data_IF_662265153164
#
_entry.id   IF_662265153164
#
_cell.length_a   1.000
_cell.length_b   1.000
_cell.length_c   1.000
_cell.angle_alpha   90.00
_cell.angle_beta   90.00
_cell.angle_gamma   90.00
#
_symmetry.space_group_name_H-M   'P 1'
#
loop_
_entity.id
_entity.type
_entity.pdbx_description
1 polymer ?
#
# COMPACT_ATOMS: atom_id res chain seq x y z
N UNK A 1 6.93 7.69 17.59
CA UNK A 1 7.30 9.12 17.23
C UNK A 1 8.99 9.05 16.36
N UNK A 2 9.42 8.50 14.92
CA UNK A 2 10.29 8.50 14.75
C UNK A 2 11.86 9.76 13.92
N UNK A 3 10.81 10.80 13.72
CA UNK A 3 11.78 11.83 13.78
C UNK A 3 10.78 13.17 13.86
N UNK A 4 11.20 14.38 14.76
CA UNK A 4 10.24 15.70 14.81
C UNK A 4 10.96 16.47 13.29
N UNK A 5 10.21 16.66 13.03
CA UNK A 5 10.21 18.24 12.00
C UNK A 5 9.66 19.54 12.44
N UNK A 6 10.72 20.25 12.37
CA UNK A 6 10.93 21.71 12.20
C UNK A 6 9.57 22.35 11.23
N UNK A 7 8.85 23.26 11.29
CA UNK A 7 8.24 24.36 10.29
C UNK A 7 9.45 25.09 9.28
N UNK A 8 9.15 24.81 8.39
CA UNK A 8 9.79 25.40 7.38
C UNK A 8 9.65 26.80 6.82
N UNK A 9 8.10 26.94 6.83
CA UNK A 9 7.23 27.81 5.91
C UNK A 9 6.27 27.94 6.75
N UNK A 10 5.37 29.19 7.11
CA UNK A 10 4.21 29.36 7.23
C UNK A 10 3.32 30.82 6.56
N UNK A 11 2.27 30.80 6.73
CA UNK A 11 1.35 32.00 6.22
C UNK A 11 0.18 32.23 6.54
N UNK A 12 -0.81 33.48 6.54
CA UNK A 12 -1.68 33.31 6.83
C UNK A 12 -2.66 33.56 5.86
N UNK A 13 -3.75 33.02 5.83
CA UNK A 13 -4.82 32.63 4.49
C UNK A 13 -5.83 33.90 4.35
N UNK A 14 -5.69 34.57 3.20
CA UNK A 14 -6.54 35.86 3.32
C UNK A 14 -7.79 35.37 3.77
N UNK A 15 -8.82 36.12 4.22
CA UNK A 15 -9.96 36.16 4.71
C UNK A 15 -10.49 35.49 5.85
N UNK A 16 -9.99 33.91 6.14
CA UNK A 16 -10.11 33.28 7.23
C UNK A 16 -9.87 33.81 8.73
N UNK A 17 -8.21 34.10 8.44
CA UNK A 17 -7.11 34.42 9.23
C UNK A 17 -6.60 33.49 9.97
N UNK A 18 -6.90 32.36 9.55
CA UNK A 18 -6.52 30.39 9.50
C UNK A 18 -4.30 30.43 9.13
N UNK A 19 -4.30 29.89 9.19
CA UNK A 19 -2.41 29.69 9.17
C UNK A 19 -2.05 28.07 8.66
N UNK A 20 -1.53 28.47 7.51
CA UNK A 20 -1.02 27.38 7.00
C UNK A 20 0.56 26.79 7.48
N UNK A 21 1.13 25.40 7.86
CA UNK A 21 2.08 25.81 7.97
C UNK A 21 2.80 24.75 6.92
N UNK A 22 3.82 24.24 6.57
CA UNK A 22 4.87 23.97 5.44
C UNK A 22 6.27 23.11 6.03
N UNK A 23 5.74 22.03 6.49
CA UNK A 23 7.24 20.65 6.74
C UNK A 23 8.09 20.82 5.83
N UNK A 24 8.07 21.01 4.44
CA UNK A 24 8.92 21.04 3.40
C UNK A 24 9.17 19.32 2.50
N UNK A 25 8.52 18.89 3.13
CA UNK A 25 8.32 17.29 3.09
C UNK A 25 7.14 16.58 3.59
N UNK A 26 6.54 15.32 2.14
CA UNK A 26 4.97 14.52 3.06
C UNK A 26 5.77 13.89 3.64
N UNK A 27 4.79 12.79 4.39
CA UNK A 27 5.22 12.41 5.77
C UNK A 27 4.10 11.88 6.46
N UNK A 28 3.77 10.81 6.92
CA UNK A 28 2.93 10.10 7.67
C UNK A 28 3.29 10.16 9.37
N UNK A 29 1.75 10.55 10.21
CA UNK A 29 2.02 11.33 11.28
C UNK A 29 1.21 12.37 11.47
N UNK A 30 1.73 12.94 12.67
CA UNK A 30 0.53 14.24 13.10
C UNK A 30 1.66 15.21 12.99
N UNK A 31 0.75 16.30 14.18
CA UNK A 31 1.18 17.60 14.14
C UNK A 31 1.44 17.61 15.92
N UNK A 32 1.86 18.20 16.43
CA UNK A 32 1.98 18.64 17.71
C UNK A 32 1.97 20.06 18.60
N UNK A 33 1.20 20.19 18.92
CA UNK A 33 0.61 21.93 19.26
C UNK A 33 1.25 22.14 20.69
N UNK A 34 1.46 23.47 20.91
CA UNK A 34 1.31 23.92 22.34
C UNK A 34 0.31 25.00 21.95
N UNK A 35 -0.23 25.71 22.80
CA UNK A 35 -1.45 26.30 23.10
C UNK A 35 -2.33 26.71 24.32
N UNK A 36 -2.52 27.99 23.93
CA UNK A 36 -3.26 28.63 25.13
C UNK A 36 -4.84 29.32 25.07
N UNK A 37 -5.51 29.66 26.08
CA UNK A 37 -6.46 30.11 25.67
C UNK A 37 -7.96 29.98 26.23
N UNK A 38 -9.17 30.32 26.26
CA UNK A 38 -9.96 30.30 27.23
C UNK A 38 -10.60 28.66 27.65
N UNK A 39 -11.32 28.29 28.66
CA UNK A 39 -12.17 26.32 28.47
C UNK A 39 -12.90 26.29 27.47
N UNK A 40 -12.81 25.25 26.18
CA UNK A 40 -14.31 25.22 25.79
C UNK A 40 -13.75 25.92 24.33
N UNK A 41 -12.57 26.45 23.88
CA UNK A 41 -12.19 27.22 23.03
C UNK A 41 -11.50 25.88 21.90
N UNK A 42 -11.73 26.11 20.59
CA UNK A 42 -11.62 25.18 19.59
C UNK A 42 -10.58 25.47 18.63
N UNK A 43 -9.16 23.98 18.63
CA UNK A 43 -8.37 24.31 17.51
C UNK A 43 -8.96 22.93 16.51
N UNK A 44 -8.71 23.66 15.27
CA UNK A 44 -8.96 22.47 14.36
C UNK A 44 -7.92 22.13 13.23
N UNK A 45 -7.25 21.39 13.30
CA UNK A 45 -5.67 20.92 11.92
C UNK A 45 -6.17 20.19 10.42
N UNK A 46 -6.24 20.87 9.72
CA UNK A 46 -6.27 20.33 8.34
C UNK A 46 -5.10 20.08 7.81
N UNK A 47 -5.29 18.95 7.37
CA UNK A 47 -3.99 17.98 6.99
C UNK A 47 -4.06 18.07 5.46
N UNK A 48 -2.98 18.07 4.98
CA UNK A 48 -2.97 17.79 3.26
C UNK A 48 -1.57 17.72 2.67
N UNK A 49 -1.58 16.84 1.42
CA UNK A 49 -0.10 16.36 0.88
C UNK A 49 -0.11 17.87 -0.48
N UNK A 50 -1.05 18.90 -0.10
CA UNK A 50 -1.06 19.97 -1.57
C UNK A 50 -1.75 21.07 -0.87
N UNK A 51 -1.40 21.64 -1.98
CA UNK A 51 -2.28 23.52 -1.52
C UNK A 51 -3.11 23.45 -3.04
N UNK A 52 -3.85 24.22 -2.62
CA UNK A 52 -5.11 24.75 -3.82
C UNK A 52 -4.25 26.20 -4.29
N UNK A 53 -4.41 26.53 -5.14
CA UNK A 53 -4.49 27.85 -5.76
C UNK A 53 -4.52 29.24 -4.94
N UNK A 54 -5.22 29.16 -3.93
CA UNK A 54 -5.19 30.04 -3.06
C UNK A 54 -4.05 30.31 -2.06
N UNK A 55 -3.91 29.13 -2.02
CA UNK A 55 -2.63 28.63 -0.98
C UNK A 55 -2.63 27.64 0.32
N UNK A 56 -4.45 27.64 0.14
CA UNK A 56 -5.08 26.48 1.55
C UNK A 56 -4.67 25.11 1.24
N UNK A 57 -5.00 24.31 2.16
CA UNK A 57 -4.62 22.41 1.91
C UNK A 57 -5.68 22.45 0.79
N UNK A 58 -5.51 21.81 0.34
CA UNK A 58 -6.43 20.91 -0.69
C UNK A 58 -6.76 19.05 -0.58
N UNK A 59 -7.61 19.19 0.13
CA UNK A 59 -8.10 17.56 0.60
C UNK A 59 -9.22 17.55 -0.47
N UNK A 60 -9.63 17.91 -1.39
CA UNK A 60 -10.58 17.68 -2.08
C UNK A 60 -10.21 16.72 -3.12
N UNK A 61 -8.13 16.83 -3.82
CA UNK A 61 -8.24 16.13 -4.99
C UNK A 61 -7.57 14.47 -3.91
N UNK A 62 -6.98 14.49 -2.92
CA UNK A 62 -7.21 13.20 -2.38
C UNK A 62 -8.39 12.73 -1.15
N UNK A 63 -9.44 13.31 -1.06
CA UNK A 63 -10.85 12.75 -0.69
C UNK A 63 -11.80 11.57 -1.50
N UNK A 64 -10.99 10.77 -2.59
CA UNK A 64 -11.87 10.06 -3.19
C UNK A 64 -12.04 8.59 -2.20
N UNK A 65 -13.20 8.16 -2.31
CA UNK A 65 -13.73 7.28 -1.65
C UNK A 65 -14.59 7.87 -0.12
N UNK A 66 -13.65 9.04 0.49
CA UNK A 66 -13.87 9.34 2.06
C UNK A 66 -15.51 10.11 1.94
N UNK A 67 -16.05 10.01 3.07
CA UNK A 67 -16.92 10.70 3.06
C UNK A 67 -17.05 11.48 4.88
N UNK A 68 -17.34 12.60 4.69
CA UNK A 68 -17.36 13.55 6.19
C UNK A 68 -16.05 14.31 6.60
N UNK A 69 -15.44 14.23 7.48
CA UNK A 69 -14.49 15.01 7.91
C UNK A 69 -13.47 14.20 7.41
N UNK A 70 -12.39 14.53 6.85
CA UNK A 70 -11.29 13.42 6.45
C UNK A 70 -10.10 14.50 6.79
N UNK A 71 -8.76 13.46 7.06
CA UNK A 71 -7.65 14.36 7.20
C UNK A 71 -7.89 15.58 8.22
N UNK A 72 -8.53 15.25 9.58
CA UNK A 72 -8.77 16.29 9.95
C UNK A 72 -8.96 16.07 11.91
N UNK A 73 -8.10 17.04 12.76
CA UNK A 73 -8.37 17.18 14.49
C UNK A 73 -8.85 18.22 14.89
N UNK A 74 -9.76 17.60 16.24
CA UNK A 74 -9.95 18.92 16.94
C UNK A 74 -9.81 18.43 18.05
N UNK A 75 -8.89 19.69 19.10
CA UNK A 75 -8.96 20.10 20.22
C UNK A 75 -9.67 21.22 20.90
N UNK A 76 -9.76 20.72 22.18
CA UNK A 76 -10.63 21.88 22.75
C UNK A 76 -9.85 21.71 23.99
N UNK A 77 -9.47 23.05 24.11
CA UNK A 77 -8.75 23.85 25.48
C UNK A 77 -9.25 23.41 26.90
N UNK A 78 -9.19 22.82 27.71
CA UNK A 78 -8.74 22.93 29.46
C UNK A 78 -8.50 23.99 29.59
N UNK A 79 -8.58 25.14 29.57
CA UNK A 79 -7.71 26.90 30.22
C UNK A 79 -7.64 26.83 31.38
N UNK A 80 -6.14 25.74 31.11
CA UNK A 80 -5.12 25.72 32.43
C UNK A 80 -3.58 26.15 31.95
N UNK A 81 -3.92 27.44 31.23
CA UNK A 81 -2.52 27.94 30.68
C UNK A 81 -1.92 27.14 29.16
N UNK A 82 -0.57 26.73 29.32
CA UNK A 82 -0.06 26.01 28.42
C UNK A 82 -0.71 24.73 28.18
N UNK A 83 -1.30 24.15 27.12
CA UNK A 83 -1.64 22.94 26.81
C UNK A 83 -0.73 22.62 25.42
N UNK A 84 -0.03 21.28 26.00
CA UNK A 84 0.80 20.55 25.04
C UNK A 84 -0.29 19.80 24.53
N UNK A 85 -0.78 19.15 23.09
CA UNK A 85 -1.24 18.37 22.84
C UNK A 85 -1.03 17.50 20.85
N UNK A 86 -1.47 16.41 20.80
CA UNK A 86 -1.59 15.84 19.69
C UNK A 86 -2.27 14.31 19.65
N UNK A 87 -2.88 13.77 18.49
CA UNK A 87 -3.42 12.59 18.51
C UNK A 87 -2.95 11.97 19.08
N UNK A 88 -3.14 10.87 19.95
CA UNK A 88 -2.96 9.56 20.14
C UNK A 88 -3.29 8.62 19.34
N UNK A 89 -4.18 8.51 18.49
CA UNK A 89 -4.88 6.97 17.66
C UNK A 89 -5.15 7.04 16.62
N UNK A 90 -4.87 8.73 16.07
CA UNK A 90 -5.08 8.65 14.75
C UNK A 90 -3.65 8.90 14.06
N UNK A 91 -2.59 9.07 12.52
CA UNK A 91 -2.10 10.02 12.13
C UNK A 91 -2.99 10.25 10.41
N UNK A 92 -2.25 10.88 9.75
CA UNK A 92 -2.41 11.41 8.96
C UNK A 92 -1.42 11.61 7.55
N UNK A 93 -0.95 11.43 6.31
CA UNK A 93 -0.49 11.48 5.45
C UNK A 93 -0.52 13.34 5.32
N UNK A 94 0.75 13.99 4.67
CA UNK A 94 0.39 15.42 4.75
C UNK A 94 1.47 16.01 4.37
N UNK A 95 2.20 17.21 3.63
CA UNK A 95 3.18 18.26 4.14
C UNK A 95 2.56 19.33 4.86
N UNK A 96 1.74 19.75 4.40
CA UNK A 96 0.74 21.09 5.63
C UNK A 96 -0.07 20.91 6.16
N UNK A 97 -0.56 21.82 7.01
CA UNK A 97 -1.38 21.93 8.13
C UNK A 97 -2.03 23.42 8.30
N UNK A 98 -3.31 23.46 8.23
CA UNK A 98 -4.04 24.24 8.49
C UNK A 98 -4.94 24.48 9.67
N UNK A 99 -4.33 25.13 10.56
CA UNK A 99 -4.55 25.20 11.84
C UNK A 99 -5.66 26.77 12.12
N UNK A 100 -7.09 26.17 12.34
CA UNK A 100 -8.00 27.32 12.48
C UNK A 100 -8.16 27.33 14.09
N UNK A 101 -8.67 28.60 14.30
CA UNK A 101 -8.62 28.79 15.72
C UNK A 101 -9.60 29.61 16.07
N UNK A 102 -9.82 30.44 16.99
CA UNK A 102 -10.30 31.65 17.72
C UNK A 102 -9.05 32.39 18.22
N UNK A 103 -9.62 33.54 17.99
CA UNK A 103 -8.40 34.88 18.02
C UNK A 103 -8.09 35.27 19.37
N UNK A 104 -8.53 34.64 20.09
CA UNK A 104 -8.47 34.27 22.03
C UNK A 104 -7.63 33.35 22.40
N UNK A 105 -6.84 32.60 21.37
CA UNK A 105 -6.23 31.48 21.54
C UNK A 105 -5.05 31.89 21.25
N UNK A 106 -4.00 31.67 21.63
CA UNK A 106 -2.71 31.95 21.53
C UNK A 106 -1.81 30.72 21.12
N UNK A 107 -1.19 30.41 19.51
CA UNK A 107 -0.48 29.37 19.35
C UNK A 107 0.96 29.55 19.16
N UNK A 108 1.59 28.82 20.41
CA UNK A 108 2.93 28.64 20.80
C UNK A 108 3.88 28.28 20.42
N UNK A 109 3.34 26.66 19.50
CA UNK A 109 4.95 26.01 19.30
C UNK A 109 3.69 24.91 18.31
N UNK A 110 4.60 24.71 16.99
CA UNK A 110 4.00 23.57 16.03
C UNK A 110 5.22 22.89 15.68
N UNK A 111 5.10 21.58 16.00
CA UNK A 111 5.83 20.59 15.04
C UNK A 111 5.04 19.30 14.21
N UNK A 112 5.62 18.88 13.67
CA UNK A 112 5.15 17.71 12.93
C UNK A 112 6.16 16.61 13.38
N UNK A 113 5.40 15.70 13.58
CA UNK A 113 5.74 14.51 14.30
C UNK A 113 5.71 13.22 13.39
N UNK A 114 6.80 12.88 12.52
CA UNK A 114 6.67 11.62 11.60
C UNK A 114 6.54 10.47 12.43
N UNK A 115 5.90 9.31 11.82
CA UNK A 115 5.40 8.27 12.70
C UNK A 115 5.00 6.85 11.81
N UNK A 116 6.05 6.17 11.69
CA UNK A 116 6.05 4.85 11.01
C UNK A 116 6.85 3.57 12.01
N UNK A 117 6.62 2.29 11.31
CA UNK A 117 7.40 1.05 12.47
C UNK A 117 8.69 1.58 11.96
N UNK A 118 9.06 1.31 13.11
CA UNK A 118 10.58 0.93 13.51
C UNK A 118 11.24 0.33 12.69
N UNK A 119 12.18 0.87 11.35
CA UNK A 119 13.32 0.27 10.47
C UNK A 119 14.76 0.41 10.65
N UNK A 120 15.18 -0.43 10.89
CA UNK A 120 17.00 -0.07 10.14
C UNK A 120 16.82 0.22 8.92
N UNK A 121 17.61 1.17 8.21
CA UNK A 121 18.68 1.00 7.28
C UNK A 121 19.08 0.08 6.50
N UNK A 122 18.30 -0.49 5.85
CA UNK A 122 19.41 -1.94 5.76
C UNK A 122 20.47 -1.74 4.49
N UNK A 123 20.37 -0.08 3.86
CA UNK A 123 21.86 0.21 3.18
C UNK A 123 21.99 1.76 2.32
N UNK A 124 22.70 1.89 2.21
CA UNK A 124 22.68 3.07 1.44
C UNK A 124 23.24 3.22 -0.32
N UNK A 125 22.30 4.22 -1.07
CA UNK A 125 22.16 4.62 -2.69
C UNK A 125 23.02 5.64 -3.00
N UNK A 126 23.61 5.67 -3.87
CA UNK A 126 24.39 6.98 -4.27
C UNK A 126 24.60 7.28 -5.79
N UNK A 127 24.37 8.02 -6.81
CA UNK A 127 25.40 7.38 -8.02
C UNK A 127 25.20 8.78 -8.48
N UNK A 128 26.07 9.44 -9.51
CA UNK A 128 26.04 10.49 -10.41
C UNK A 128 25.12 11.37 -10.93
N UNK A 129 23.82 10.29 -11.00
CA UNK A 129 22.52 10.47 -12.07
C UNK A 129 21.83 11.27 -10.65
N UNK A 130 21.35 12.46 -10.67
CA UNK A 130 20.38 13.17 -9.43
C UNK A 130 19.10 12.53 -9.36
N UNK A 131 18.98 11.87 -10.75
CA UNK A 131 17.17 11.62 -10.75
C UNK A 131 17.15 10.31 -9.95
N UNK A 132 18.35 9.64 -10.14
CA UNK A 132 18.33 8.82 -9.73
C UNK A 132 18.59 8.50 -8.14
N UNK A 133 18.99 9.47 -7.33
CA UNK A 133 18.81 9.72 -6.38
C UNK A 133 18.09 10.24 -5.65
N UNK A 134 17.39 11.37 -6.27
CA UNK A 134 15.64 11.79 -5.57
C UNK A 134 14.66 10.56 -6.04
N UNK A 135 14.36 9.69 -6.93
CA UNK A 135 14.05 8.60 -6.59
C UNK A 135 13.97 7.81 -5.83
N UNK A 136 15.34 7.50 -5.30
CA UNK A 136 16.00 6.27 -4.04
C UNK A 136 15.25 7.41 -3.15
N UNK A 137 15.02 8.70 -3.09
CA UNK A 137 14.83 9.38 -1.80
C UNK A 137 13.07 8.96 -1.57
N UNK A 138 12.61 9.52 -2.74
CA UNK A 138 10.75 9.36 -2.61
C UNK A 138 10.75 7.85 -2.76
N UNK A 139 11.17 7.33 -2.91
CA UNK A 139 10.84 5.97 -2.79
C UNK A 139 10.71 5.31 -1.39
N UNK A 140 12.06 5.80 -0.44
CA UNK A 140 12.20 5.71 0.75
C UNK A 140 11.04 6.10 2.13
N UNK A 141 11.36 7.73 1.34
CA UNK A 141 9.79 8.27 2.30
C UNK A 141 8.72 7.96 2.00
N UNK A 142 8.17 7.28 1.09
CA UNK A 142 7.12 6.87 0.56
C UNK A 142 6.45 5.23 1.15
N UNK A 143 8.04 4.55 1.23
CA UNK A 143 7.89 3.41 1.85
C UNK A 143 7.56 3.21 2.80
N UNK A 144 7.98 4.13 4.19
CA UNK A 144 8.39 4.50 5.52
C UNK A 144 6.57 5.24 5.82
N UNK A 145 6.37 5.98 5.26
CA UNK A 145 4.78 6.79 5.52
C UNK A 145 3.76 5.61 4.99
N UNK A 146 4.12 4.36 4.87
CA UNK A 146 2.85 3.61 4.29
C UNK A 146 3.45 2.25 4.99
N UNK A 147 3.79 2.80 5.93
CA UNK A 147 4.35 1.05 6.85
C UNK A 147 4.40 1.74 8.32
N UNK A 148 2.51 2.25 9.06
CA UNK A 148 2.59 2.30 10.54
C UNK A 148 1.62 1.16 10.92
N UNK A 149 2.32 0.56 11.38
CA UNK A 149 1.91 -1.13 12.22
C UNK A 149 1.93 -2.02 11.12
N UNK A 150 1.05 -1.81 9.85
CA UNK A 150 1.20 -2.84 8.45
C UNK A 150 1.80 -2.10 6.95
N UNK A 151 1.78 -2.93 6.50
CA UNK A 151 1.68 -2.03 4.92
C UNK A 151 0.57 -1.62 4.56
N UNK A 152 0.65 -0.37 4.24
CA UNK A 152 -0.59 0.20 3.85
C UNK A 152 -0.71 1.18 2.61
N UNK A 153 -1.33 1.08 1.45
CA UNK A 153 -1.87 1.75 0.15
C UNK A 153 -1.24 3.54 0.48
N UNK A 154 -1.98 4.03 1.21
CA UNK A 154 -2.10 5.13 1.51
C UNK A 154 -2.04 5.91 3.45
N UNK A 155 -1.04 6.71 3.48
CA UNK A 155 -1.31 6.85 4.80
C UNK A 155 -2.64 8.17 5.46
N UNK A 156 -3.00 8.62 4.21
CA UNK A 156 -4.23 9.82 4.28
C UNK A 156 -5.82 9.26 4.06
N UNK A 157 -6.43 8.36 3.06
CA UNK A 157 -7.55 8.52 2.84
C UNK A 157 -7.75 7.01 3.33
N UNK A 158 -7.27 5.78 2.99
CA UNK A 158 -7.71 4.12 3.00
C UNK A 158 -6.93 4.16 4.24
N UNK A 159 -5.74 4.08 4.43
CA UNK A 159 -5.04 3.45 5.36
C UNK A 159 -5.55 1.80 5.71
N UNK A 160 -5.49 0.99 4.34
CA UNK A 160 -6.06 -0.06 4.33
C UNK A 160 -4.16 -1.36 4.01
N UNK A 161 -4.52 -2.08 4.67
CA UNK A 161 -3.98 -3.09 4.27
C UNK A 161 -3.77 -3.89 2.81
N UNK A 162 -3.89 -2.94 1.87
CA UNK A 162 -4.04 -3.82 0.84
C UNK A 162 -2.66 -4.20 0.38
N UNK A 163 -2.96 -5.73 -0.11
CA UNK A 163 -1.85 -6.75 0.01
C UNK A 163 -1.40 -6.51 -1.26
N UNK A 164 -1.88 -6.51 -2.17
CA UNK A 164 -1.15 -6.17 -3.66
C UNK A 164 -0.39 -4.90 -3.61
N UNK A 165 -0.56 -3.93 -3.26
CA UNK A 165 1.09 -2.86 -2.90
C UNK A 165 1.91 -3.89 -2.07
N UNK A 166 2.12 -4.67 -0.73
CA UNK A 166 3.03 -4.77 -0.38
C UNK A 166 3.72 -5.89 -1.23
N UNK A 167 2.64 -6.62 -2.27
CA UNK A 167 2.96 -7.57 -3.03
C UNK A 167 4.37 -6.97 -4.27
N UNK A 168 3.87 -5.63 -4.27
CA UNK A 168 4.73 -4.80 -5.88
C UNK A 168 6.23 -4.28 -4.80
N UNK A 169 5.91 -3.64 -3.80
CA UNK A 169 6.81 -3.14 -2.93
C UNK A 169 7.53 -3.69 -1.53
N UNK A 170 7.49 -4.77 -1.67
CA UNK A 170 7.65 -5.65 -0.58
C UNK A 170 9.45 -6.29 -1.01
N UNK A 171 10.06 -6.51 -1.87
CA UNK A 171 11.03 -6.75 -2.50
C UNK A 171 11.81 -5.54 -2.20
N UNK A 172 11.21 -4.35 -2.98
CA UNK A 172 12.28 -2.80 -2.82
C UNK A 172 12.16 -2.38 -1.30
N UNK A 173 11.19 -2.92 -0.50
CA UNK A 173 11.35 -2.61 1.15
C UNK A 173 12.59 -3.32 1.74
N UNK A 174 12.82 -4.79 1.07
CA UNK A 174 13.35 -4.85 2.25
C UNK A 174 14.89 -4.90 1.71
N UNK A 175 15.30 -4.22 0.50
CA UNK A 175 16.59 -3.68 -0.15
C UNK A 175 16.82 -2.32 0.74
N UNK A 176 15.64 -1.61 1.01
CA UNK A 176 16.17 -0.44 2.02
C UNK A 176 16.03 0.16 3.12
N UNK A 177 15.51 -1.32 3.55
CA UNK A 177 14.91 -1.72 5.15
C UNK A 177 15.40 -2.80 5.93
N UNK A 178 15.20 -2.93 7.10
CA UNK A 178 15.00 -4.27 7.81
C UNK A 178 13.58 -4.26 8.19
N UNK A 179 12.82 -4.67 7.19
CA UNK A 179 11.45 -5.04 7.74
C UNK A 179 11.03 -6.26 7.38
N UNK A 180 12.13 -7.39 7.81
CA UNK A 180 11.52 -9.14 7.20
C UNK A 180 10.76 -9.47 8.59
N UNK A 181 10.85 -8.83 10.21
CA UNK A 181 10.45 -9.34 11.27
C UNK A 181 8.68 -8.53 10.92
N UNK A 182 8.52 -7.24 10.57
CA UNK A 182 7.40 -6.32 10.37
C UNK A 182 6.64 -6.99 8.96
N UNK A 183 7.28 -7.17 8.22
CA UNK A 183 6.39 -8.43 7.50
C UNK A 183 6.23 -9.60 7.73
N UNK A 184 7.12 -10.68 8.64
CA UNK A 184 6.93 -11.52 8.78
C UNK A 184 5.56 -11.75 10.01
N UNK A 185 5.39 -10.33 10.83
CA UNK A 185 4.23 -10.45 11.63
C UNK A 185 2.67 -10.00 11.39
N UNK A 186 2.99 -9.36 10.20
CA UNK A 186 2.22 -9.24 8.84
C UNK A 186 1.70 -9.89 7.95
N UNK A 187 2.24 -10.95 7.86
CA UNK A 187 1.70 -11.91 6.93
C UNK A 187 0.80 -13.84 7.88
N UNK A 188 1.14 -13.31 9.14
CA UNK A 188 0.06 -14.20 10.30
C UNK A 188 -1.20 -13.77 9.97
N UNK A 189 -1.53 -12.75 10.09
CA UNK A 189 -2.93 -11.94 9.55
C UNK A 189 -3.58 -12.57 8.25
N UNK A 190 -3.02 -13.15 7.06
CA UNK A 190 -3.01 -13.82 6.10
C UNK A 190 -3.66 -15.70 6.62
N UNK A 191 -3.38 -15.81 7.71
CA UNK A 191 -3.60 -17.44 8.14
C UNK A 191 -4.55 -17.09 9.11
N UNK A 192 -4.61 -15.79 9.66
CA UNK A 192 -6.38 -15.45 10.98
C UNK A 192 -7.00 -15.55 9.89
N UNK A 193 -6.86 -14.69 8.84
CA UNK A 193 -8.32 -14.06 8.12
C UNK A 193 -8.27 -15.23 6.64
N UNK A 194 -8.32 -15.87 6.65
CA UNK A 194 -7.86 -17.38 5.19
C UNK A 194 -9.84 -17.64 6.02
N UNK A 195 -10.58 -17.49 4.87
CA UNK A 195 -11.44 -18.45 4.54
C UNK A 195 -11.91 -19.61 4.46
N UNK A 196 -12.80 -20.46 4.82
CA UNK A 196 -12.65 -21.96 4.77
C UNK A 196 -12.52 -22.69 3.73
N UNK A 197 -13.14 -21.54 2.31
CA UNK A 197 -12.94 -22.02 1.33
C UNK A 197 -11.45 -21.92 0.69
N UNK A 198 -10.53 -21.54 1.21
CA UNK A 198 -9.44 -20.67 1.25
C UNK A 198 -9.12 -19.72 0.21
N UNK A 199 -9.66 -18.74 0.09
CA UNK A 199 -10.21 -17.59 -0.51
C UNK A 199 -9.22 -16.71 0.35
N UNK A 200 -8.53 -15.76 0.34
CA UNK A 200 -8.01 -14.83 1.21
C UNK A 200 -8.50 -13.76 0.75
N UNK A 201 -8.37 -12.33 1.54
CA UNK A 201 -8.86 -11.01 1.37
C UNK A 201 -7.85 -10.09 0.61
N UNK A 202 -8.25 -8.84 -0.39
CA UNK A 202 -7.46 -8.38 -1.10
C UNK A 202 -6.97 -7.20 0.07
N UNK A 203 -7.74 -7.39 1.38
CA UNK A 203 -7.04 -6.14 2.76
C UNK A 203 -6.79 -6.88 3.58
N UNK A 204 -5.73 -6.62 4.14
CA UNK A 204 -5.38 -7.63 5.31
C UNK A 204 -5.08 -6.78 6.72
N UNK A 205 -5.21 -6.97 7.97
CA UNK A 205 -6.37 -7.48 7.88
C UNK A 205 -7.72 -6.84 7.04
N UNK A 206 -8.88 -7.69 7.02
CA UNK A 206 -9.78 -7.18 6.20
C UNK A 206 -10.26 -6.02 7.01
N UNK A 207 -11.27 -5.05 6.30
CA UNK A 207 -12.08 -4.15 6.88
C UNK A 207 -13.32 -4.69 7.57
N UNK A 208 -14.15 -4.12 8.72
CA UNK A 208 -14.85 -4.40 9.56
C UNK A 208 -16.34 -4.21 9.05
N UNK A 209 -16.19 -4.31 7.56
CA UNK A 209 -17.51 -4.10 7.01
C UNK A 209 -18.72 -5.49 6.59
N UNK A 210 -19.50 -5.55 6.94
CA UNK A 210 -20.24 -6.90 6.90
C UNK A 210 -20.48 -7.53 5.43
N UNK A 211 -20.13 -8.71 5.51
CA UNK A 211 -19.78 -9.24 4.47
C UNK A 211 -18.82 -9.31 3.27
N UNK A 212 -18.15 -7.90 3.42
CA UNK A 212 -17.40 -7.59 2.62
C UNK A 212 -16.04 -8.50 2.20
N UNK A 213 -15.93 -9.36 1.61
CA UNK A 213 -15.03 -10.06 0.82
C UNK A 213 -14.29 -9.32 -0.70
N UNK A 214 -13.24 -8.60 -0.25
CA UNK A 214 -12.76 -8.28 -1.70
C UNK A 214 -11.48 -9.74 -2.44
N UNK A 215 -12.22 -10.28 -3.20
CA UNK A 215 -11.44 -11.00 -4.04
C UNK A 215 -10.91 -10.44 -4.93
N UNK A 216 -9.53 -9.80 -4.37
CA UNK A 216 -9.11 -9.29 -5.29
C UNK A 216 -8.30 -9.54 -6.37
N UNK A 217 -8.14 -11.44 -6.02
CA UNK A 217 -7.50 -12.25 -7.13
C UNK A 217 -5.65 -11.89 -7.12
N UNK A 218 -4.94 -12.89 -8.00
CA UNK A 218 -3.54 -12.82 -7.87
C UNK A 218 -3.11 -11.21 -8.60
N UNK A 219 -2.23 -10.91 -7.56
CA UNK A 219 -1.25 -10.02 -7.90
C UNK A 219 -1.31 -9.02 -6.06
N UNK A 220 -2.69 -9.69 -5.69
CA UNK A 220 -3.48 -8.87 -4.30
C UNK A 220 -2.89 -9.98 -3.53
N UNK A 221 -3.60 -11.36 -3.40
CA UNK A 221 -3.35 -12.18 -2.54
C UNK A 221 -2.46 -12.89 -2.33
N UNK A 222 -1.74 -12.78 -3.62
CA UNK A 222 -0.37 -13.58 -3.64
C UNK A 222 0.84 -12.84 -3.03
N UNK A 223 0.72 -12.13 -2.39
CA UNK A 223 1.11 -11.45 -1.19
C UNK A 223 1.78 -12.46 -0.31
N UNK A 224 0.88 -13.27 -0.06
CA UNK A 224 1.18 -14.33 0.68
C UNK A 224 1.95 -15.74 0.57
N UNK A 225 2.27 -15.70 -0.63
CA UNK A 225 3.51 -16.34 -1.50
C UNK A 225 4.92 -15.46 -1.48
N UNK A 226 4.33 -14.28 -2.72
CA UNK A 226 6.31 -13.50 -2.73
C UNK A 226 6.60 -12.57 -1.49
N UNK A 227 5.60 -12.52 -0.44
CA UNK A 227 6.74 -11.57 0.63
C UNK A 227 7.63 -12.41 1.39
N UNK A 228 7.19 -13.83 1.84
CA UNK A 228 7.95 -14.71 2.51
C UNK A 228 8.82 -15.35 2.02
N UNK A 229 9.20 -15.55 0.64
CA UNK A 229 9.90 -15.63 -0.37
C UNK A 229 11.01 -14.69 -0.83
N UNK A 230 10.98 -13.20 -0.69
CA UNK A 230 11.62 -12.23 -0.35
C UNK A 230 12.40 -12.39 1.10
N UNK A 231 11.23 -12.31 2.13
CA UNK A 231 11.94 -12.44 3.07
C UNK A 231 13.40 -13.44 3.05
N UNK A 232 13.42 -14.73 2.80
CA UNK A 232 13.80 -15.82 2.62
C UNK A 232 15.21 -15.28 1.66
N UNK A 233 14.75 -14.49 0.63
CA UNK A 233 16.42 -14.45 -0.41
C UNK A 233 17.25 -13.35 0.19
N UNK A 234 16.55 -12.33 0.98
CA UNK A 234 17.10 -11.73 1.60
C UNK A 234 17.59 -11.63 3.10
N UNK A 235 17.70 -12.84 3.92
CA UNK A 235 17.59 -13.25 5.15
C UNK A 235 18.11 -14.37 5.64
N UNK A 236 17.72 -15.30 4.92
CA UNK A 236 18.06 -16.90 4.77
C UNK A 236 16.92 -17.48 5.60
N UNK A 237 15.76 -16.58 6.53
CA UNK A 237 14.99 -17.09 7.34
C UNK A 237 13.82 -17.81 6.75
N UNK A 238 13.76 -19.08 7.02
CA UNK A 238 12.77 -19.72 6.01
C UNK A 238 11.41 -20.29 6.89
N UNK A 239 11.03 -19.56 8.25
CA UNK A 239 10.07 -19.46 9.15
C UNK A 239 8.76 -18.52 8.98
N UNK A 240 9.09 -17.85 7.84
CA UNK A 240 7.72 -17.11 7.10
C UNK A 240 7.16 -18.13 6.17
N UNK A 241 8.32 -19.08 5.54
CA UNK A 241 7.60 -19.97 4.47
C UNK A 241 6.78 -21.13 4.91
N UNK A 242 7.58 -21.33 6.14
CA UNK A 242 7.04 -22.72 6.99
C UNK A 242 5.62 -22.43 6.93
N UNK A 243 4.97 -21.05 7.81
CA UNK A 243 4.43 -20.87 8.57
C UNK A 243 2.98 -20.33 7.74
N UNK A 244 3.52 -19.63 6.50
CA UNK A 244 2.68 -19.57 5.71
C UNK A 244 1.96 -20.67 4.50
N UNK A 245 2.90 -22.19 4.51
CA UNK A 245 2.90 -22.99 3.58
C UNK A 245 0.93 -23.47 3.38
N UNK A 246 0.87 -23.53 4.26
CA UNK A 246 -0.72 -24.23 4.66
C UNK A 246 -1.30 -23.09 3.73
N UNK A 247 -1.71 -21.71 4.24
CA UNK A 247 -2.59 -20.74 3.69
C UNK A 247 -2.25 -21.00 2.08
N UNK A 248 -0.53 -21.08 1.87
CA UNK A 248 -0.25 -20.59 0.44
C UNK A 248 -1.08 -21.51 -0.37
N UNK A 249 -0.88 -23.20 -0.14
CA UNK A 249 -1.44 -24.38 -0.50
C UNK A 249 -3.11 -24.02 -0.67
N UNK A 250 -4.03 -23.66 0.15
CA UNK A 250 -4.96 -23.54 0.22
C UNK A 250 -5.76 -22.53 -0.58
N UNK A 251 -4.70 -20.83 -0.98
CA UNK A 251 -5.30 -20.28 -1.29
C UNK A 251 -5.43 -20.52 -3.43
N UNK A 252 -4.12 -21.57 -3.69
CA UNK A 252 -3.43 -21.94 -4.63
C UNK A 252 -5.01 -22.64 -5.29
N UNK A 253 -5.25 -24.17 -3.94
CA UNK A 253 -6.80 -24.87 -4.17
C UNK A 253 -7.52 -24.27 -4.93
N UNK A 254 -7.84 -22.63 -4.05
CA UNK A 254 -9.17 -21.46 -4.80
C UNK A 254 -9.22 -21.10 -5.47
N UNK A 255 -7.64 -20.69 -6.39
CA UNK A 255 -7.44 -20.81 -7.29
C UNK A 255 -7.60 -21.53 -8.73
N UNK A 256 -7.57 -22.99 -8.00
CA UNK A 256 -7.44 -24.10 -9.06
C UNK A 256 -9.23 -24.15 -9.51
N UNK A 257 -9.89 -24.03 -8.02
CA UNK A 257 -11.90 -24.05 -8.02
C UNK A 257 -12.22 -23.15 -8.92
N UNK A 258 -11.57 -22.29 -8.98
CA UNK A 258 -12.02 -20.97 -9.88
C UNK A 258 -11.59 -21.15 -11.41
N UNK A 259 -10.73 -21.54 -11.69
CA UNK A 259 -9.86 -21.48 -13.62
C UNK A 259 -10.59 -22.27 -13.88
N UNK A 260 -11.02 -22.32 -15.48
CA UNK A 260 -11.77 -22.69 -16.38
C UNK A 260 -10.37 -22.83 -17.66
N UNK A 261 -10.67 -24.78 -17.66
CA UNK A 261 -9.41 -24.92 -18.29
C UNK A 261 -7.88 -24.50 -18.05
N UNK A 262 -7.72 -24.07 -16.99
CA UNK A 262 -6.65 -23.63 -16.57
C UNK A 262 -6.38 -21.49 -16.51
N UNK A 263 -7.66 -21.18 -17.25
CA UNK A 263 -7.43 -19.66 -17.11
C UNK A 263 -8.16 -19.21 -15.68
N UNK A 264 -7.75 -18.60 -15.22
CA UNK A 264 -8.31 -17.90 -14.01
C UNK A 264 -8.69 -16.05 -14.67
N UNK A 265 -10.17 -15.94 -14.39
CA UNK A 265 -10.35 -14.45 -14.44
C UNK A 265 -11.47 -14.34 -13.76
N UNK A 266 -11.07 -14.09 -12.38
CA UNK A 266 -11.45 -13.13 -11.06
C UNK A 266 -11.04 -12.20 -10.71
N UNK A 267 -11.44 -11.19 -9.91
CA UNK A 267 -9.92 -10.75 -9.37
C UNK A 267 -10.06 -8.93 -10.06
N UNK A 268 -8.97 -8.01 -9.52
CA UNK A 268 -9.45 -6.81 -10.13
C UNK A 268 -8.52 -6.39 -11.46
N UNK A 269 -7.59 -7.49 -11.68
CA UNK A 269 -6.94 -7.06 -13.05
C UNK A 269 -5.70 -5.93 -13.21
N UNK A 270 -5.89 -5.50 -14.05
CA UNK A 270 -5.20 -4.28 -14.29
C UNK A 270 -5.55 -3.20 -14.07
N UNK A 271 -4.55 -1.97 -13.43
CA UNK A 271 -4.95 -1.46 -12.21
C UNK A 271 -4.14 0.47 -12.43
N UNK A 272 -5.31 1.16 -12.58
CA UNK A 272 -4.96 3.04 -12.08
C UNK A 272 -4.14 3.28 -14.37
N UNK A 273 -4.58 2.81 -14.85
CA UNK A 273 -3.74 3.11 -16.11
C UNK A 273 -3.23 4.96 -16.61
N UNK A 274 -1.89 5.18 -16.36
CA UNK A 274 -1.75 6.48 -16.47
C UNK A 274 -2.21 7.83 -16.96
N UNK A 275 -2.98 7.03 -18.31
CA UNK A 275 -3.71 8.35 -19.59
C UNK A 275 -5.12 8.75 -18.80
N UNK A 276 -5.53 8.53 -18.17
CA UNK A 276 -6.62 8.39 -17.59
C UNK A 276 -7.07 8.96 -15.88
N UNK A 277 -6.43 9.82 -15.39
CA UNK A 277 -5.93 10.29 -14.05
C UNK A 277 -7.68 10.96 -14.16
N UNK A 278 -8.38 11.51 -15.02
CA UNK A 278 -9.68 12.07 -14.32
C UNK A 278 -10.88 10.74 -14.65
N UNK A 279 -10.94 9.38 -14.79
CA UNK A 279 -11.66 8.13 -14.85
C UNK A 279 -11.25 8.11 -13.58
N UNK A 280 -12.32 7.64 -12.33
CA UNK A 280 -12.33 6.74 -11.36
C UNK A 280 -11.92 5.24 -11.64
N UNK A 281 -11.12 4.66 -11.33
CA UNK A 281 -10.18 3.28 -11.41
C UNK A 281 -11.62 2.09 -11.86
N UNK A 282 -12.59 1.59 -11.18
CA UNK A 282 -13.42 1.08 -11.19
C UNK A 282 -14.30 1.44 -12.76
N UNK A 283 -14.23 2.46 -13.64
CA UNK A 283 -14.61 2.27 -14.64
C UNK A 283 -13.62 2.17 -16.00
N UNK A 284 -12.39 1.74 -15.43
CA UNK A 284 -11.24 1.99 -16.53
C UNK A 284 -11.14 0.30 -16.71
N UNK A 285 -11.87 -0.57 -15.98
CA UNK A 285 -11.75 -1.87 -16.16
C UNK A 285 -11.85 -2.51 -17.63
N UNK A 286 -13.13 -1.82 -18.28
CA UNK A 286 -12.87 -2.75 -19.97
C UNK A 286 -12.23 -1.71 -20.80
N UNK A 287 -11.01 -0.81 -20.30
CA UNK A 287 -10.08 0.09 -21.41
C UNK A 287 -9.93 -1.07 -22.27
N UNK A 288 -9.65 -0.66 -23.59
CA UNK A 288 -8.92 -1.02 -24.62
C UNK A 288 -7.05 -0.98 -24.01
N UNK A 289 -7.10 -0.09 -23.56
CA UNK A 289 -5.58 0.40 -23.03
C UNK A 289 -5.50 -0.54 -21.81
N UNK A 290 -6.11 -0.97 -21.17
CA UNK A 290 -5.66 -2.17 -20.14
C UNK A 290 -5.81 -3.46 -20.81
N UNK A 291 -5.02 -4.25 -19.98
CA UNK A 291 -4.51 -5.81 -19.86
C UNK A 291 -5.62 -6.53 -19.79
N UNK A 292 -6.62 -7.76 -20.33
CA UNK A 292 -7.56 -8.65 -20.32
C UNK A 292 -7.72 -9.17 -18.54
N UNK A 293 -8.38 -9.17 -17.76
CA UNK A 293 -8.46 -9.32 -16.27
C UNK A 293 -7.78 -10.79 -16.58
N UNK A 294 -8.35 -11.91 -17.43
CA UNK A 294 -8.14 -12.88 -17.28
C UNK A 294 -6.54 -13.38 -18.15
N UNK A 295 -6.04 -12.54 -18.67
CA UNK A 295 -4.52 -12.63 -18.93
C UNK A 295 -3.55 -12.50 -17.71
N UNK A 296 -3.84 -11.12 -17.08
CA UNK A 296 -3.08 -10.82 -16.33
C UNK A 296 -3.15 -12.01 -14.49
N UNK A 297 -4.35 -11.96 -14.43
CA UNK A 297 -4.30 -13.42 -13.32
C UNK A 297 -4.02 -13.94 -13.82
N UNK A 298 -4.24 -15.02 -14.85
CA UNK A 298 -3.38 -16.56 -15.11
C UNK A 298 -2.61 -16.45 -15.12
N UNK A 299 -1.62 -15.05 -15.92
CA UNK A 299 0.17 -15.17 -15.41
C UNK A 299 0.58 -15.41 -14.61
N UNK A 300 -0.01 -14.39 -13.08
CA UNK A 300 0.28 -14.45 -11.83
C UNK A 300 -0.47 -16.07 -10.78
N UNK A 301 -1.31 -16.50 -11.50
CA UNK A 301 -1.84 -17.41 -11.30
C UNK A 301 -0.33 -18.98 -11.95
N UNK A 302 0.09 -18.66 -12.87
CA UNK A 302 1.18 -19.22 -13.02
C UNK A 302 2.12 -19.40 -11.87
N UNK A 303 2.86 -17.85 -12.10
CA UNK A 303 4.06 -17.79 -11.33
C UNK A 303 3.96 -17.79 -10.14
N UNK A 304 2.69 -18.05 -9.06
CA UNK A 304 2.20 -18.33 -8.12
C UNK A 304 3.04 -20.20 -7.85
N UNK A 305 2.25 -21.60 -8.73
CA UNK A 305 2.00 -22.01 -8.88
C UNK A 305 3.80 -22.45 -8.98
N UNK A 306 4.36 -22.04 -9.88
CA UNK A 306 6.03 -21.74 -10.49
C UNK A 306 6.88 -21.26 -8.81
N UNK A 307 6.84 -20.71 -8.09
CA UNK A 307 7.00 -20.32 -6.95
C UNK A 307 6.97 -21.01 -5.95
N UNK A 308 5.70 -21.51 -5.98
CA UNK A 308 5.04 -22.51 -5.14
C UNK A 308 5.86 -24.14 -5.17
N UNK A 309 5.85 -24.34 -6.16
CA UNK A 309 6.86 -25.45 -6.69
C UNK A 309 8.48 -25.60 -6.15
N UNK A 310 8.84 -24.57 -5.96
CA UNK A 310 10.00 -24.46 -5.58
C UNK A 310 10.21 -23.97 -3.92
N UNK A 311 9.24 -23.63 -3.42
CA UNK A 311 9.01 -23.22 -1.87
C UNK A 311 9.23 -24.46 -1.49
N UNK A 312 7.94 -25.39 -2.24
CA UNK A 312 7.47 -26.75 -1.61
C UNK A 312 9.27 -27.62 -1.69
N UNK A 313 9.95 -27.84 -3.09
CA UNK A 313 11.05 -28.60 -2.91
C UNK A 313 11.85 -28.30 -1.57
N UNK A 314 12.14 -26.72 -1.67
CA UNK A 314 12.81 -26.52 -0.89
C UNK A 314 12.85 -27.05 0.90
N UNK A 315 11.20 -27.04 1.32
CA UNK A 315 10.75 -27.46 2.59
C UNK A 315 10.58 -29.13 2.45
N UNK A 316 11.05 -29.62 1.58
CA UNK A 316 11.26 -31.15 1.29
C UNK A 316 9.49 -31.83 1.22
N UNK A 317 8.89 -31.12 0.57
CA UNK A 317 7.38 -31.55 -0.07
C UNK A 317 7.29 -32.00 -1.38
N UNK A 318 8.36 -32.72 -1.90
CA UNK A 318 8.43 -33.33 -3.04
C UNK A 318 7.02 -33.71 -4.34
N UNK A 319 5.95 -34.21 -3.45
CA UNK A 319 4.38 -34.61 -4.10
C UNK A 319 4.33 -32.99 -4.55
N UNK A 320 3.96 -32.27 -3.69
CA UNK A 320 3.61 -30.69 -3.73
C UNK A 320 4.51 -30.07 -5.10
N UNK A 321 5.80 -30.09 -4.58
CA UNK A 321 6.53 -29.58 -5.77
C UNK A 321 6.19 -30.14 -7.01
N UNK A 322 6.44 -31.35 -7.17
CA UNK A 322 6.15 -32.39 -8.80
C UNK A 322 4.40 -31.87 -9.22
N UNK A 323 3.60 -31.75 -8.23
CA UNK A 323 2.03 -31.38 -8.48
C UNK A 323 1.97 -29.98 -9.24
N UNK A 324 2.20 -29.18 -8.31
CA UNK A 324 2.49 -27.66 -8.56
C UNK A 324 3.39 -27.45 -10.08
N UNK A 325 4.52 -27.77 -10.05
CA UNK A 325 5.52 -27.92 -11.44
C UNK A 325 4.63 -28.25 -12.69
N UNK A 326 3.83 -29.36 -12.70
CA UNK A 326 2.71 -29.88 -13.33
C UNK A 326 1.59 -29.00 -14.18
N UNK A 327 1.31 -28.40 -12.89
CA UNK A 327 -0.09 -27.07 -12.94
C UNK A 327 0.63 -25.89 -13.65
N UNK A 328 1.68 -25.37 -13.08
CA UNK A 328 2.26 -24.03 -14.00
C UNK A 328 1.92 -24.70 -15.26
N UNK A 329 2.75 -25.54 -15.94
CA UNK A 329 2.80 -26.06 -17.29
C UNK A 329 1.85 -26.31 -18.15
N UNK A 330 0.60 -26.64 -17.10
CA UNK A 330 -0.57 -26.23 -18.04
C UNK A 330 -1.34 -25.69 -18.60
N UNK A 331 -1.09 -24.51 -17.16
CA UNK A 331 -1.68 -23.18 -17.00
C UNK A 331 -0.58 -22.32 -18.45
N UNK A 332 0.46 -22.46 -18.51
CA UNK A 332 1.54 -22.09 -19.76
C UNK A 332 1.11 -22.30 -21.24
N UNK A 333 0.87 -23.53 -21.14
CA UNK A 333 -0.06 -24.02 -22.01
C UNK A 333 -1.22 -23.70 -22.22
N UNK A 334 -2.25 -23.48 -21.40
CA UNK A 334 -3.13 -22.92 -22.02
C UNK A 334 -3.52 -21.32 -22.19
N UNK A 335 -2.66 -20.49 -21.44
CA UNK A 335 -2.28 -19.15 -21.30
C UNK A 335 -2.23 -18.94 -23.03
N UNK A 336 -0.88 -19.53 -23.53
CA UNK A 336 -0.49 -19.46 -24.88
C UNK A 336 -1.75 -19.41 -25.84
N UNK A 337 -2.34 -21.37 -25.48
CA UNK A 337 -3.27 -21.40 -26.70
C UNK A 337 -4.51 -19.68 -26.30
N UNK A 338 -4.95 -19.22 -25.50
CA UNK A 338 -5.83 -18.57 -25.42
C UNK A 338 -5.09 -16.56 -25.64
N UNK A 339 -4.35 -16.63 -25.35
CA UNK A 339 -3.69 -15.08 -25.50
C UNK A 339 -2.58 -15.02 -26.67
N UNK A 340 -1.87 -15.62 -26.79
CA UNK A 340 -1.00 -15.30 -28.34
C UNK A 340 -1.29 -15.29 -29.39
N UNK A 341 -1.42 -14.53 -30.19
CA UNK A 341 -2.14 -14.20 -31.22
C UNK A 341 -0.97 -14.45 -32.63
N UNK A 342 0.37 -14.98 -32.52
CA UNK A 342 1.16 -15.30 -33.41
C UNK A 342 2.18 -13.83 -33.37
N UNK A 343 3.01 -13.48 -34.33
CA UNK A 343 3.87 -12.82 -34.05
C UNK A 343 4.38 -11.56 -32.80
N UNK A 344 3.91 -12.54 -31.68
CA UNK A 344 4.80 -12.07 -30.50
C UNK A 344 3.44 -11.11 -29.88
N UNK A 345 2.13 -10.80 -30.30
CA UNK A 345 0.89 -10.49 -29.54
C UNK A 345 0.53 -11.18 -28.96
N UNK A 346 0.19 -10.43 -27.76
CA UNK A 346 -0.44 -11.07 -26.91
C UNK A 346 -1.73 -10.25 -26.60
N UNK A 347 -3.18 -10.82 -26.67
CA UNK A 347 -4.19 -9.98 -26.17
C UNK A 347 -4.57 -8.95 -26.97
N UNK A 348 -4.59 -7.59 -26.64
CA UNK A 348 -5.16 -6.62 -27.11
C UNK A 348 -4.02 -5.96 -27.32
N UNK A 349 -2.95 -5.86 -27.05
CA UNK A 349 -1.37 -5.88 -27.94
C UNK A 349 -1.14 -4.49 -26.91
N UNK A 350 -1.96 -3.87 -25.77
CA UNK A 350 -1.20 -3.11 -24.83
C UNK A 350 0.01 -3.33 -24.10
N UNK A 351 0.33 -2.60 -23.35
CA UNK A 351 1.91 -2.38 -22.68
C UNK A 351 2.34 -3.13 -21.91
N UNK A 352 0.99 -3.39 -20.53
CA UNK A 352 1.11 -4.88 -19.92
C UNK A 352 0.36 -6.09 -20.49
N UNK A 353 -0.18 -6.13 -21.62
CA UNK A 353 -0.48 -7.56 -22.14
C UNK A 353 0.77 -8.57 -22.86
N UNK A 354 1.74 -7.18 -23.15
CA UNK A 354 2.83 -7.73 -23.79
C UNK A 354 4.38 -7.93 -22.42
N UNK A 355 4.14 -6.82 -21.75
CA UNK A 355 5.53 -7.30 -20.47
C UNK A 355 4.94 -8.57 -19.57
N UNK A 356 3.73 -8.39 -19.39
CA UNK A 356 3.18 -9.65 -18.25
C UNK A 356 3.87 -11.12 -19.00
N UNK A 357 3.78 -11.60 -19.84
CA UNK A 357 4.37 -12.93 -20.44
C UNK A 357 5.71 -12.74 -20.73
N UNK A 358 6.43 -11.43 -20.77
CA UNK A 358 8.16 -11.40 -20.52
C UNK A 358 7.94 -11.76 -19.28
N UNK A 359 7.70 -11.42 -18.46
CA UNK A 359 8.32 -11.18 -17.03
C UNK A 359 8.44 -12.18 -16.10
N UNK A 360 7.22 -12.99 -16.75
CA UNK A 360 6.75 -14.19 -16.15
C UNK A 360 6.92 -15.60 -16.67
N UNK A 361 7.47 -15.36 -18.10
CA UNK A 361 8.12 -16.73 -18.48
C UNK A 361 6.95 -17.46 -19.60
#
# INVERSE_FOLDING_TARGET
VMQILPVKKSWTLKGTGDTVFDFGQNFAGWVKITVSGARGAEVVLHYGERLAENGDVDQERIAIFTKGEFQTDHYILRGNGDEVWAPRFNYHGFQYVRISMPETVALKHVEGCVVHSAFESAGSFECSEPVLNRLQHCFRRSFISNFVGIPTDCPHREKCGWSGDAFWIGEAGLYNYGAAENYAQWLRCFQDDQLPNGCIHGVIPPLPVDNFTWESGPLWESACLFVPWYIYLYTGNLTPLKENYETVKRYLAYCSSRAEGYILDFGLGDWCHPKREHVHPWRQKDSPEMAPRALLCTAVYYADCELFAKVSHLLGYEDDASYYRSLAENIRTAFNARFHKGNGVYANGCQVAQACPLYYG
#
